data_IF_167534655826
#
_entry.id   IF_167534655826
#
_cell.length_a   1.000
_cell.length_b   1.000
_cell.length_c   1.000
_cell.angle_alpha   90.00
_cell.angle_beta   90.00
_cell.angle_gamma   90.00
#
_symmetry.space_group_name_H-M   'P 1'
#
loop_
_entity.id
_entity.type
_entity.pdbx_description
1 polymer ?
#
# COMPACT_ATOMS: atom_id res chain seq x y z
N UNK A 1 24.45 -4.86 -22.55
CA UNK A 1 23.83 -5.12 -23.30
C UNK A 1 22.93 -6.45 -22.68
N UNK A 2 21.97 -6.09 -21.65
CA UNK A 2 21.42 -7.06 -20.55
C UNK A 2 20.24 -7.87 -21.99
N UNK A 3 19.96 -9.16 -21.37
CA UNK A 3 19.47 -10.21 -22.27
C UNK A 3 18.05 -9.91 -22.13
N UNK A 4 17.07 -10.07 -22.99
CA UNK A 4 15.71 -10.11 -22.79
C UNK A 4 15.42 -11.02 -22.08
N UNK A 5 14.50 -10.63 -20.97
CA UNK A 5 13.98 -11.17 -19.85
C UNK A 5 12.51 -11.37 -20.69
N UNK A 6 12.76 -12.98 -20.77
CA UNK A 6 11.70 -13.65 -21.59
C UNK A 6 10.55 -14.24 -20.23
N UNK A 7 9.13 -13.95 -20.20
CA UNK A 7 8.62 -14.13 -19.15
C UNK A 7 8.15 -15.59 -19.97
N UNK A 8 8.59 -16.72 -19.07
CA UNK A 8 8.00 -17.81 -19.76
C UNK A 8 6.59 -19.33 -18.47
N UNK A 9 5.85 -19.08 -19.71
CA UNK A 9 4.33 -19.92 -19.31
C UNK A 9 5.06 -21.00 -18.28
N UNK A 10 3.90 -20.96 -17.50
CA UNK A 10 4.22 -22.40 -16.42
C UNK A 10 5.44 -21.94 -15.12
N UNK A 11 6.34 -20.78 -15.01
CA UNK A 11 6.89 -20.61 -13.80
C UNK A 11 5.93 -20.18 -12.79
N UNK A 12 6.36 -20.59 -11.58
CA UNK A 12 6.28 -20.70 -10.35
C UNK A 12 6.38 -19.16 -10.20
N UNK A 13 5.11 -18.53 -8.63
CA UNK A 13 4.82 -17.22 -9.01
C UNK A 13 6.24 -16.36 -7.84
N UNK A 14 7.17 -17.18 -7.46
CA UNK A 14 8.61 -15.90 -7.27
C UNK A 14 9.28 -16.18 -8.31
N UNK A 15 9.00 -16.53 -9.71
CA UNK A 15 9.88 -16.27 -11.19
C UNK A 15 9.34 -15.36 -11.27
N UNK A 16 8.02 -15.56 -11.28
CA UNK A 16 7.19 -14.23 -11.96
C UNK A 16 7.31 -12.99 -11.16
N UNK A 17 6.98 -13.06 -9.52
CA UNK A 17 7.54 -11.61 -8.86
C UNK A 17 9.19 -11.08 -9.24
N UNK A 18 10.02 -12.02 -9.20
CA UNK A 18 11.49 -11.72 -9.87
C UNK A 18 11.68 -11.13 -11.07
N UNK A 19 10.76 -11.34 -11.91
CA UNK A 19 10.79 -10.90 -13.33
C UNK A 19 10.18 -9.53 -13.51
N UNK A 20 9.10 -9.05 -12.60
CA UNK A 20 8.52 -7.96 -13.03
C UNK A 20 8.93 -7.35 -12.10
N UNK A 21 9.63 -7.50 -10.43
CA UNK A 21 10.60 -6.53 -10.05
C UNK A 21 11.72 -6.10 -11.26
N UNK A 22 12.35 -6.97 -11.80
CA UNK A 22 13.53 -6.28 -12.82
C UNK A 22 12.58 -5.37 -13.82
N UNK A 23 11.59 -5.86 -14.38
CA UNK A 23 10.64 -4.79 -15.07
C UNK A 23 10.43 -3.46 -14.17
N UNK A 24 9.69 -3.45 -13.02
CA UNK A 24 9.81 -2.10 -12.76
C UNK A 24 11.31 -0.91 -12.64
N UNK A 25 12.34 -1.93 -11.87
CA UNK A 25 13.54 -1.53 -11.82
C UNK A 25 14.16 -0.89 -12.90
N UNK A 26 14.09 -1.71 -14.34
CA UNK A 26 14.17 -1.17 -16.00
C UNK A 26 13.32 -0.29 -16.24
N UNK A 27 12.29 -0.59 -15.91
CA UNK A 27 11.36 1.02 -16.64
C UNK A 27 11.28 1.82 -16.02
N UNK A 28 11.21 2.14 -15.04
CA UNK A 28 11.31 3.56 -14.03
C UNK A 28 11.92 3.80 -13.27
N UNK A 29 13.64 3.55 -13.20
CA UNK A 29 14.41 3.93 -12.69
C UNK A 29 15.19 5.00 -12.81
N UNK A 30 15.19 6.16 -12.56
CA UNK A 30 15.60 6.78 -13.24
C UNK A 30 17.34 7.51 -12.10
N UNK A 31 18.44 7.19 -13.04
CA UNK A 31 19.67 7.12 -12.53
C UNK A 31 20.50 9.03 -11.83
N UNK A 32 19.70 9.65 -12.83
CA UNK A 32 20.44 11.48 -12.30
C UNK A 32 19.58 11.67 -10.87
N UNK A 33 18.49 11.54 -10.65
CA UNK A 33 17.77 11.57 -9.69
C UNK A 33 17.92 10.67 -8.47
N UNK A 34 18.23 9.12 -8.88
CA UNK A 34 18.16 7.95 -7.89
C UNK A 34 16.69 7.64 -7.44
N UNK A 35 15.70 8.19 -8.08
CA UNK A 35 13.88 7.97 -7.72
C UNK A 35 13.43 7.38 -8.60
N UNK A 36 12.65 6.72 -8.29
CA UNK A 36 11.79 6.04 -9.97
C UNK A 36 10.80 7.51 -10.76
N UNK A 37 11.05 7.44 -12.23
CA UNK A 37 10.43 8.46 -12.88
C UNK A 37 8.45 7.60 -12.29
N UNK A 38 7.71 8.69 -12.53
CA UNK A 38 6.44 9.01 -12.58
C UNK A 38 6.06 7.84 -13.55
N UNK A 39 6.22 8.03 -14.91
CA UNK A 39 5.92 7.81 -16.36
C UNK A 39 7.04 6.43 -16.74
N UNK A 40 5.79 5.78 -17.38
CA UNK A 40 6.73 5.20 -19.14
C UNK A 40 5.79 5.18 -20.01
N UNK A 41 6.51 5.72 -21.17
CA UNK A 41 8.10 5.93 -21.33
C UNK A 41 8.47 6.73 -20.76
N UNK A 42 9.52 7.12 -20.30
CA UNK A 42 10.36 7.69 -19.10
C UNK A 42 10.40 8.97 -19.53
N UNK A 43 10.26 9.65 -21.52
CA UNK A 43 10.35 10.71 -21.71
C UNK A 43 9.26 11.04 -22.03
N UNK A 44 7.88 10.44 -21.51
CA UNK A 44 6.93 11.42 -21.52
C UNK A 44 6.59 12.66 -20.27
N UNK A 45 6.34 13.54 -20.45
CA UNK A 45 6.76 14.82 -19.42
C UNK A 45 4.90 15.47 -19.73
N UNK A 46 4.11 15.69 -18.63
CA UNK A 46 3.19 16.71 -18.98
C UNK A 46 3.45 17.79 -17.97
N UNK A 47 3.08 19.26 -18.33
CA UNK A 47 3.44 20.24 -17.80
C UNK A 47 3.47 20.83 -16.84
N UNK A 48 2.11 19.82 -15.86
CA UNK A 48 1.39 20.26 -14.96
C UNK A 48 1.69 18.78 -13.95
N UNK A 49 3.14 17.98 -13.90
CA UNK A 49 2.83 16.72 -13.15
C UNK A 49 3.51 16.94 -11.97
N UNK A 50 3.44 17.05 -10.86
CA UNK A 50 3.03 16.95 -9.44
C UNK A 50 4.45 16.24 -9.13
N UNK A 51 5.15 16.01 -8.15
CA UNK A 51 5.98 15.03 -7.61
C UNK A 51 5.24 13.88 -6.87
N UNK A 52 4.88 12.72 -6.75
CA UNK A 52 4.49 12.04 -6.07
C UNK A 52 5.05 11.22 -5.07
N UNK A 53 5.48 11.90 -3.48
CA UNK A 53 5.92 11.74 -2.24
C UNK A 53 5.60 9.72 -1.86
N UNK A 54 4.30 9.66 -1.73
CA UNK A 54 4.01 8.25 -1.34
C UNK A 54 4.11 7.10 -2.53
N UNK A 55 4.21 7.59 -3.64
CA UNK A 55 4.43 6.20 -4.86
C UNK A 55 5.53 5.99 -4.60
N UNK A 56 6.69 6.46 -3.99
CA UNK A 56 7.77 6.36 -3.55
C UNK A 56 8.32 5.33 -2.51
N UNK A 57 7.09 5.74 -1.34
CA UNK A 57 7.13 4.79 -0.31
C UNK A 57 7.30 3.29 -0.77
N UNK A 58 5.74 3.24 -1.51
CA UNK A 58 5.35 1.74 -2.43
C UNK A 58 6.35 1.16 -2.67
N UNK A 59 7.18 2.14 -3.35
CA UNK A 59 8.51 1.18 -4.52
C UNK A 59 9.52 0.97 -3.13
N UNK A 60 9.49 1.31 -2.16
CA UNK A 60 10.50 0.38 -0.78
C UNK A 60 9.58 -0.49 -0.55
N UNK A 61 8.58 -0.45 0.04
CA UNK A 61 7.59 -1.85 0.15
C UNK A 61 7.86 -3.00 -0.47
N UNK A 62 7.19 -2.79 -2.10
CA UNK A 62 7.98 -3.86 -3.15
C UNK A 62 9.44 -4.65 -3.07
N UNK A 63 10.29 -3.44 -2.66
CA UNK A 63 12.06 -3.74 -2.49
C UNK A 63 11.92 -4.72 -1.40
N UNK A 64 11.17 -4.41 -0.36
CA UNK A 64 11.68 -5.10 0.98
C UNK A 64 10.56 -6.38 0.72
N UNK A 65 9.57 -6.65 -0.16
CA UNK A 65 8.81 -7.73 -0.82
C UNK A 65 10.19 -8.78 -1.12
N UNK A 66 10.62 -8.61 -1.84
CA UNK A 66 11.63 -9.06 -2.87
C UNK A 66 13.10 -9.57 -2.03
N UNK A 67 13.32 -8.49 -1.14
CA UNK A 67 14.48 -8.45 -0.18
C UNK A 67 14.45 -9.75 0.66
N UNK A 68 12.69 -9.62 1.24
CA UNK A 68 12.09 -11.03 2.62
C UNK A 68 11.87 -12.48 1.67
N UNK A 69 11.83 -11.97 0.01
CA UNK A 69 11.57 -13.50 -0.64
C UNK A 69 12.85 -14.18 -0.79
N UNK A 70 13.93 -13.07 -1.40
CA UNK A 70 15.26 -13.73 -2.00
C UNK A 70 15.94 -13.85 -1.25
N UNK A 71 16.41 -12.69 0.18
CA UNK A 71 17.18 -12.78 0.57
C UNK A 71 18.62 -11.85 0.01
N UNK A 72 18.82 -11.31 -1.67
CA UNK A 72 18.98 -10.88 -2.13
C UNK A 72 19.85 -9.25 -1.79
N UNK A 73 21.20 -9.49 -1.55
CA UNK A 73 21.54 -8.07 -0.99
C UNK A 73 21.32 -7.03 -1.93
N UNK A 74 21.40 -7.26 -3.03
CA UNK A 74 20.86 -5.96 -4.20
C UNK A 74 19.68 -5.40 -3.55
N UNK A 75 18.69 -6.10 -2.88
CA UNK A 75 17.64 -5.13 -2.99
C UNK A 75 17.65 -4.07 -1.49
N UNK A 76 18.66 -4.88 -0.49
CA UNK A 76 19.27 -3.85 0.75
C UNK A 76 19.70 -2.40 0.25
N UNK A 77 20.69 -2.83 -0.88
CA UNK A 77 21.36 -1.49 -1.89
C UNK A 77 20.43 -0.56 -1.97
N UNK A 78 19.35 -1.26 -2.82
CA UNK A 78 18.76 -0.18 -3.62
C UNK A 78 17.32 0.41 -3.14
N UNK A 79 17.11 -0.06 -1.49
CA UNK A 79 16.29 0.28 -0.59
C UNK A 79 17.17 1.43 0.16
N UNK A 80 18.50 1.15 0.40
CA UNK A 80 19.24 2.21 0.98
C UNK A 80 19.65 3.29 -0.22
N UNK A 81 20.32 3.27 -1.68
CA UNK A 81 20.30 3.91 -2.13
C UNK A 81 18.94 4.90 -2.52
N UNK A 82 17.45 4.67 -2.72
CA UNK A 82 16.54 5.20 -2.89
C UNK A 82 15.78 6.03 -2.03
N UNK A 83 16.57 5.85 -0.60
CA UNK A 83 15.42 6.06 0.53
C UNK A 83 16.61 7.10 0.68
N UNK A 84 18.06 7.56 0.57
CA UNK A 84 18.67 8.72 0.49
C UNK A 84 18.30 9.67 -0.43
N UNK A 85 17.92 9.25 -1.78
CA UNK A 85 17.91 9.90 -3.09
C UNK A 85 16.23 10.49 -2.76
N UNK A 86 15.09 10.28 -2.36
CA UNK A 86 14.09 10.11 -2.03
C UNK A 86 14.31 11.54 -0.75
N UNK A 87 15.03 11.63 -0.13
CA UNK A 87 15.36 12.26 1.15
C UNK A 87 15.80 13.74 0.86
N UNK A 88 16.73 13.40 -0.68
CA UNK A 88 17.14 14.50 -1.05
C UNK A 88 16.43 15.50 -2.02
N UNK A 89 15.46 14.53 -2.68
CA UNK A 89 14.59 15.28 -3.40
C UNK A 89 13.36 15.96 -2.85
N UNK A 90 12.78 15.21 -1.46
CA UNK A 90 12.20 15.68 -0.82
C UNK A 90 12.50 17.30 -0.03
N UNK A 91 13.84 17.80 -0.08
CA UNK A 91 14.31 19.32 0.33
C UNK A 91 14.93 18.76 1.43
N UNK A 92 15.62 17.69 1.38
CA UNK A 92 16.44 17.02 2.58
C UNK A 92 15.67 16.76 3.86
N UNK A 93 14.07 15.88 3.71
CA UNK A 93 13.71 15.43 4.92
C UNK A 93 12.71 14.64 4.39
N UNK A 94 11.84 13.49 5.37
CA UNK A 94 10.63 13.04 5.15
C UNK A 94 9.86 13.29 5.26
N UNK A 95 9.82 14.48 6.23
CA UNK A 95 8.22 15.26 6.64
C UNK A 95 7.49 16.07 5.11
N UNK A 96 5.95 15.58 5.33
CA UNK A 96 5.51 16.64 3.99
C UNK A 96 4.46 17.42 4.80
N UNK A 97 3.78 17.44 3.71
CA UNK A 97 2.69 18.33 3.61
C UNK A 97 1.41 17.50 4.45
N UNK A 98 1.20 16.02 3.54
CA UNK A 98 0.46 15.60 3.60
C UNK A 98 0.75 14.55 4.58
N UNK A 99 -0.18 13.46 5.59
CA UNK A 99 -0.01 12.80 6.37
C UNK A 99 0.04 11.88 6.11
N UNK A 100 -1.32 10.80 5.09
CA UNK A 100 -0.67 9.85 4.76
C UNK A 100 0.07 9.41 4.25
N UNK A 101 0.70 10.78 2.79
CA UNK A 101 2.19 10.21 2.78
C UNK A 101 3.30 9.86 3.43
N UNK A 102 3.26 10.37 4.80
CA UNK A 102 4.16 10.21 6.02
C UNK A 102 4.01 9.07 6.50
N UNK A 103 2.76 7.98 6.71
CA UNK A 103 2.11 7.03 7.16
C UNK A 103 2.91 6.04 6.09
N UNK A 104 2.94 6.12 4.83
CA UNK A 104 3.58 5.50 4.08
C UNK A 104 4.47 5.08 4.19
N UNK A 105 5.63 6.28 3.80
CA UNK A 105 6.60 5.99 4.16
C UNK A 105 7.32 5.39 5.96
N UNK A 106 6.38 5.92 6.51
CA UNK A 106 6.78 5.34 7.72
C UNK A 106 6.72 3.92 7.92
N UNK A 107 5.37 3.51 7.17
CA UNK A 107 5.50 1.79 7.08
C UNK A 107 6.23 0.96 6.27
N UNK A 108 6.79 1.95 5.25
CA UNK A 108 7.71 1.38 4.10
C UNK A 108 9.21 1.09 5.40
N UNK A 109 9.30 2.46 5.85
CA UNK A 109 10.63 2.19 6.53
C UNK A 109 10.68 1.35 7.97
N UNK A 110 9.48 1.12 8.48
CA UNK A 110 9.18 0.19 9.54
C UNK A 110 9.95 -1.40 9.10
N UNK A 111 9.04 -1.24 7.95
CA UNK A 111 9.61 -2.98 7.16
C UNK A 111 10.73 -3.38 6.53
N UNK A 112 11.88 -1.78 6.26
CA UNK A 112 13.21 -1.79 6.12
C UNK A 112 13.67 -1.91 7.08
N UNK A 113 13.62 -1.08 8.32
CA UNK A 113 14.59 -1.80 9.57
C UNK A 113 13.84 -2.80 10.01
N UNK A 114 12.98 -3.50 9.67
CA UNK A 114 12.62 -5.06 10.54
C UNK A 114 13.33 -6.26 9.23
N UNK A 115 13.62 -5.72 8.41
CA UNK A 115 14.35 -6.35 7.21
C UNK A 115 16.09 -6.48 7.19
N UNK A 116 16.25 -5.36 7.34
CA UNK A 116 17.74 -4.91 7.31
C UNK A 116 18.88 -4.63 8.35
N UNK A 117 17.69 -4.18 9.90
CA UNK A 117 17.96 -3.75 10.84
C UNK A 117 19.04 -2.57 10.53
N UNK A 118 19.35 -1.94 9.49
CA UNK A 118 19.29 -0.17 9.75
C UNK A 118 19.09 0.31 10.72
N UNK A 119 19.62 1.33 11.76
CA UNK A 119 19.31 2.10 12.34
C UNK A 119 18.28 3.41 11.60
N UNK A 120 18.67 3.52 10.58
CA UNK A 120 18.57 5.21 9.82
C UNK A 120 17.26 4.79 9.67
N UNK A 121 16.72 3.78 9.27
CA UNK A 121 15.62 3.61 9.17
C UNK A 121 14.64 3.71 10.17
N UNK A 122 14.57 3.24 11.47
CA UNK A 122 13.99 3.35 12.74
C UNK A 122 14.03 5.05 13.23
N UNK A 123 15.08 5.38 12.88
CA UNK A 123 14.99 7.24 13.06
C UNK A 123 14.45 8.22 12.23
N UNK A 124 14.30 7.25 10.91
CA UNK A 124 13.38 7.74 10.25
C UNK A 124 12.01 7.80 10.88
N UNK A 125 11.23 6.94 11.08
CA UNK A 125 10.38 6.17 11.38
C UNK A 125 9.64 7.02 12.85
N UNK A 126 10.65 7.71 13.94
CA UNK A 126 10.39 8.51 15.11
C UNK A 126 9.77 9.69 14.68
N UNK A 127 10.91 10.04 13.80
CA UNK A 127 10.93 11.44 13.50
C UNK A 127 9.43 11.30 12.52
N UNK A 128 8.77 10.36 11.91
CA UNK A 128 7.83 10.82 11.19
C UNK A 128 6.76 10.53 12.22
N UNK A 129 6.65 9.56 12.49
CA UNK A 129 5.58 9.35 13.84
C UNK A 129 5.26 10.64 14.89
N UNK A 130 6.09 11.46 15.38
CA UNK A 130 6.11 11.96 16.20
C UNK A 130 5.01 13.45 15.37
N UNK A 131 5.39 13.57 14.12
CA UNK A 131 4.26 14.57 13.11
C UNK A 131 3.72 14.22 12.47
N UNK A 132 3.49 13.22 12.67
CA UNK A 132 1.83 12.17 12.51
C UNK A 132 1.22 12.56 13.53
N UNK A 133 1.56 12.56 14.89
CA UNK A 133 0.51 12.58 15.58
C UNK A 133 0.22 13.84 15.73
N UNK A 134 0.62 14.72 14.93
CA UNK A 134 0.14 16.38 15.29
C UNK A 134 -1.49 16.51 14.43
N UNK A 135 -1.61 15.37 13.32
CA UNK A 135 -2.76 15.41 12.82
C UNK A 135 -3.90 15.23 13.55
N UNK A 136 -3.82 14.43 14.95
CA UNK A 136 -4.92 14.03 15.65
C UNK A 136 -5.56 15.81 15.98
N UNK A 137 -6.73 15.93 15.80
CA UNK A 137 -7.84 17.37 16.64
C UNK A 137 -8.93 16.79 16.63
N UNK A 138 -10.10 17.65 17.37
CA UNK A 138 -11.24 17.34 17.82
C UNK A 138 -12.15 17.78 16.70
N UNK A 139 -11.64 17.97 15.58
CA UNK A 139 -13.21 17.95 14.50
C UNK A 139 -13.53 16.83 14.55
N UNK A 140 -14.91 16.78 14.18
CA UNK A 140 -15.83 15.16 14.34
C UNK A 140 -15.18 14.26 15.55
N UNK A 141 -14.88 15.00 16.47
CA UNK A 141 -14.96 14.23 17.85
C UNK A 141 -13.90 13.57 17.39
N UNK A 142 -12.59 13.64 16.80
CA UNK A 142 -11.39 13.52 16.56
C UNK A 142 -10.73 12.67 15.27
N UNK A 143 -9.40 11.82 15.20
CA UNK A 143 -9.29 11.33 13.66
C UNK A 143 -7.87 12.34 13.43
N UNK A 144 -7.46 11.71 12.69
CA UNK A 144 -6.53 12.37 11.70
C UNK A 144 -6.59 13.34 10.54
N UNK A 145 -5.98 13.83 10.55
CA UNK A 145 -6.62 15.31 9.78
C UNK A 145 -5.84 14.40 8.26
N UNK A 146 -6.28 14.58 7.28
CA UNK A 146 -5.30 14.66 6.15
C UNK A 146 -3.77 15.22 5.44
N UNK A 147 -3.92 16.58 5.94
CA UNK A 147 -3.21 17.61 5.32
C UNK A 147 -3.07 18.55 6.63
N UNK A 148 -2.04 18.93 6.39
CA UNK A 148 -1.69 19.78 8.00
C UNK A 148 -2.19 21.56 7.32
N UNK A 149 -2.31 21.55 6.59
CA UNK A 149 -3.43 23.01 5.77
C UNK A 149 -5.10 22.89 5.64
N UNK A 150 -5.38 21.61 6.27
CA UNK A 150 -7.21 21.03 5.93
C UNK A 150 -7.07 19.97 7.23
N UNK A 151 -6.72 20.48 7.86
CA UNK A 151 -6.96 19.98 9.69
C UNK A 151 -8.41 19.43 10.19
N UNK A 152 -9.40 19.91 9.45
CA UNK A 152 -11.47 19.67 9.73
C UNK A 152 -11.19 18.41 8.57
N UNK A 153 -10.74 17.78 8.08
CA UNK A 153 -10.86 17.02 6.54
C UNK A 153 -10.65 15.44 7.23
N UNK A 154 -11.40 14.55 7.59
CA UNK A 154 -10.57 13.33 8.39
C UNK A 154 -10.93 12.17 7.18
N UNK A 155 -9.80 11.77 6.86
CA UNK A 155 -9.64 10.57 5.92
C UNK A 155 -9.74 9.18 6.29
N UNK A 156 -9.71 7.85 5.98
CA UNK A 156 -9.53 6.36 6.20
C UNK A 156 -8.18 6.63 6.14
N UNK A 157 -7.42 6.86 4.81
CA UNK A 157 -5.50 6.87 4.69
C UNK A 157 -5.03 7.48 5.41
N UNK A 158 -5.79 8.68 6.02
CA UNK A 158 -5.03 9.30 7.14
C UNK A 158 -4.90 8.18 8.55
N UNK A 159 -5.77 8.12 8.49
CA UNK A 159 -6.12 6.77 10.14
C UNK A 159 -5.55 5.83 10.07
N UNK A 160 -6.15 4.59 9.09
CA UNK A 160 -5.99 3.23 9.08
C UNK A 160 -4.22 2.89 8.99
N UNK A 161 -3.50 3.94 8.09
CA UNK A 161 -2.05 3.44 8.53
C UNK A 161 -1.89 3.75 9.65
N UNK A 162 -2.36 5.15 9.92
CA UNK A 162 -1.67 5.82 11.60
C UNK A 162 -1.68 4.56 12.47
N UNK A 163 -2.75 3.67 12.29
CA UNK A 163 -3.05 2.74 13.37
C UNK A 163 -2.21 2.04 13.35
N UNK A 164 -2.43 1.39 12.12
CA UNK A 164 -1.31 0.02 11.89
C UNK A 164 0.31 0.37 12.13
N UNK A 165 1.37 1.49 11.41
CA UNK A 165 2.47 2.26 12.34
C UNK A 165 2.37 2.25 13.57
N UNK A 166 1.02 2.81 14.51
CA UNK A 166 1.32 2.41 15.86
C UNK A 166 1.03 1.37 16.37
N UNK A 167 0.56 0.52 16.23
CA UNK A 167 0.22 -0.41 16.85
C UNK A 167 1.40 -1.60 16.23
N UNK A 168 2.05 -1.58 15.78
CA UNK A 168 3.64 -2.07 14.87
C UNK A 168 4.50 -1.44 16.07
N UNK A 169 4.45 -0.09 15.78
CA UNK A 169 5.51 0.32 17.07
C UNK A 169 5.34 -0.46 18.68
N UNK A 170 4.04 -0.22 19.33
CA UNK A 170 3.75 -1.16 19.86
C UNK A 170 4.28 -2.74 20.28
N UNK A 171 4.18 -3.14 19.04
CA UNK A 171 4.65 -4.83 19.11
C UNK A 171 6.06 -4.83 19.35
N UNK A 172 6.48 -4.31 18.80
CA UNK A 172 8.30 -4.30 18.74
C UNK A 172 8.55 -3.31 19.91
N UNK A 173 8.35 -2.02 20.50
CA UNK A 173 9.06 -1.11 21.31
C UNK A 173 8.23 -1.36 22.84
N UNK A 174 6.81 -1.87 22.76
CA UNK A 174 6.25 -1.67 24.26
C UNK A 174 5.89 -0.48 24.92
N UNK A 175 6.02 0.17 24.24
CA UNK A 175 5.18 1.79 24.34
C UNK A 175 3.90 1.74 24.38
N UNK A 176 3.40 1.53 25.77
CA UNK A 176 1.90 2.10 25.83
C UNK A 176 1.42 3.27 25.34
N UNK A 177 1.78 4.21 25.22
CA UNK A 177 1.45 5.56 24.17
C UNK A 177 1.19 5.01 22.86
N UNK A 178 2.22 3.72 22.19
CA UNK A 178 1.93 3.81 20.91
C UNK A 178 0.17 2.77 20.90
N UNK A 179 0.24 1.82 21.83
CA UNK A 179 -1.20 1.00 21.80
C UNK A 179 -2.36 1.99 22.18
N UNK A 180 -2.50 3.11 22.74
CA UNK A 180 -3.33 3.99 23.02
C UNK A 180 -3.73 4.87 21.58
N UNK A 181 -2.47 5.12 20.76
CA UNK A 181 -2.50 5.86 19.55
C UNK A 181 -3.61 4.80 18.82
N UNK A 182 -3.07 3.69 18.86
CA UNK A 182 -3.56 2.78 17.67
C UNK A 182 -4.85 2.14 18.07
N UNK A 183 -4.98 2.02 19.24
CA UNK A 183 -6.60 1.95 19.71
C UNK A 183 -7.31 2.75 19.47
N UNK A 184 -6.84 4.24 20.31
CA UNK A 184 -7.82 5.32 19.90
C UNK A 184 -8.21 5.65 18.29
N UNK A 185 -7.13 5.55 16.76
CA UNK A 185 -7.05 6.00 15.97
C UNK A 185 -8.29 5.03 15.35
N UNK A 186 -7.95 3.54 15.94
CA UNK A 186 -8.94 2.38 14.89
C UNK A 186 -10.38 3.00 15.31
N UNK A 187 -10.66 2.69 16.58
CA UNK A 187 -12.12 3.56 17.23
C UNK A 187 -12.65 4.46 16.43
N UNK A 188 -11.49 5.30 16.47
CA UNK A 188 -12.23 6.40 15.39
C UNK A 188 -12.84 6.26 14.15
N UNK A 189 -12.09 6.04 13.42
CA UNK A 189 -11.71 5.07 11.92
C UNK A 189 -13.02 4.47 11.73
N UNK A 190 -13.27 3.55 12.65
CA UNK A 190 -14.48 2.22 13.07
C UNK A 190 -15.87 2.56 12.91
N UNK A 191 -15.69 3.72 13.84
CA UNK A 191 -17.10 4.60 14.26
C UNK A 191 -17.46 5.65 13.01
N UNK A 192 -16.75 5.86 12.79
CA UNK A 192 -17.25 6.91 11.40
C UNK A 192 -16.80 6.65 9.70
N UNK A 193 -16.33 6.07 9.60
CA UNK A 193 -16.13 5.93 8.55
C UNK A 193 -15.85 4.07 7.46
N UNK A 194 -16.60 3.19 8.95
CA UNK A 194 -17.28 1.97 8.42
C UNK A 194 -18.60 2.00 8.30
N UNK A 195 -19.05 1.39 7.75
CA UNK A 195 -20.72 0.70 7.74
C UNK A 195 -21.15 -0.17 8.52
N UNK A 196 -21.11 0.10 9.58
CA UNK A 196 -21.62 -0.50 10.60
C UNK A 196 -23.16 -1.56 10.34
N UNK A 197 -23.43 -1.80 9.44
CA UNK A 197 -24.29 -2.93 8.50
C UNK A 197 -23.83 -3.97 7.88
N UNK A 198 -22.73 -3.31 7.17
CA UNK A 198 -21.44 -4.01 6.15
C UNK A 198 -20.52 -4.77 6.64
N UNK A 199 -19.73 -3.35 7.15
CA UNK A 199 -18.29 -3.41 7.12
C UNK A 199 -17.42 -2.94 5.96
N UNK A 200 -17.75 -2.82 5.19
CA UNK A 200 -17.25 -1.82 4.50
C UNK A 200 -16.95 -0.49 4.50
N UNK A 201 -15.70 -0.01 4.13
CA UNK A 201 -14.84 1.94 5.01
C UNK A 201 -15.19 2.48 3.51
N UNK A 202 -15.69 3.80 4.48
CA UNK A 202 -15.77 5.13 3.19
C UNK A 202 -14.41 5.63 3.13
N UNK A 203 -14.44 6.35 2.15
CA UNK A 203 -13.23 7.50 2.09
C UNK A 203 -12.73 8.42 3.67
N UNK A 204 -14.16 9.12 3.53
CA UNK A 204 -13.65 10.40 4.61
C UNK A 204 -14.77 11.05 4.82
N UNK A 205 -14.49 11.96 5.39
CA UNK A 205 -15.54 13.14 6.29
C UNK A 205 -15.22 14.20 6.32
N UNK A 206 -16.21 15.39 5.16
CA UNK A 206 -15.52 16.37 5.23
C UNK A 206 -14.92 17.53 4.59
N UNK A 207 -14.42 16.91 2.72
CA UNK A 207 -13.79 17.25 2.24
C UNK A 207 -14.16 18.23 1.97
N UNK A 208 -15.24 18.88 1.74
CA UNK A 208 -15.40 19.78 0.92
C UNK A 208 -16.32 21.12 1.91
N UNK A 209 -16.00 20.86 3.26
CA UNK A 209 -16.47 21.42 4.30
C UNK A 209 -17.47 21.38 4.38
N UNK A 210 -18.73 20.55 4.29
CA UNK A 210 -20.10 20.62 4.09
C UNK A 210 -20.13 19.36 5.44
N UNK A 211 -19.32 18.54 6.02
CA UNK A 211 -19.39 17.86 7.40
C UNK A 211 -19.98 16.56 6.62
N UNK A 212 -20.27 16.33 5.62
CA UNK A 212 -20.73 15.04 4.39
C UNK A 212 -19.36 13.61 4.60
N UNK A 213 -19.91 12.83 4.57
CA UNK A 213 -18.61 11.34 4.31
C UNK A 213 -19.06 11.28 2.31
N UNK A 214 -18.10 11.32 2.05
CA UNK A 214 -17.93 10.66 0.41
C UNK A 214 -18.03 9.05 0.56
N UNK A 215 -19.51 8.94 0.46
CA UNK A 215 -20.59 7.61 0.40
C UNK A 215 -20.02 7.20 -1.18
N UNK A 216 -19.55 7.97 -2.08
CA UNK A 216 -19.49 7.77 -3.52
C UNK A 216 -18.12 6.92 -4.06
N UNK A 217 -17.14 7.50 -2.95
CA UNK A 217 -15.56 6.59 -3.15
C UNK A 217 -15.36 5.58 -2.53
N UNK A 218 -15.77 4.32 -3.47
CA UNK A 218 -15.42 3.12 -2.64
C UNK A 218 -14.44 2.63 -3.38
N UNK A 219 -13.39 3.26 -2.42
CA UNK A 219 -11.80 2.37 -2.84
C UNK A 219 -11.12 1.27 -2.08
N UNK A 220 -10.54 0.39 -3.09
CA UNK A 220 -10.15 -1.12 -2.47
C UNK A 220 -9.05 -0.59 -1.32
N UNK A 221 -8.27 0.24 -1.39
CA UNK A 221 -7.34 0.50 -0.34
C UNK A 221 -7.80 0.82 1.19
N UNK A 222 -9.44 1.51 0.84
CA UNK A 222 -9.12 1.45 2.31
C UNK A 222 -9.90 0.71 3.07
N UNK A 223 -9.89 -0.41 2.47
CA UNK A 223 -10.63 -1.84 2.66
C UNK A 223 -9.39 -2.71 3.64
N UNK A 224 -8.10 -2.76 2.78
CA UNK A 224 -7.26 -3.11 2.98
C UNK A 224 -6.79 -2.02 4.19
N UNK A 225 -6.64 -1.00 4.39
CA UNK A 225 -5.83 -0.86 5.48
C UNK A 225 -5.97 -0.65 6.76
N UNK A 226 -8.32 -0.71 6.81
CA UNK A 226 -8.46 -0.88 7.88
C UNK A 226 -8.79 -2.49 7.88
N UNK A 227 -8.94 -3.42 7.42
CA UNK A 227 -8.44 -4.46 8.00
C UNK A 227 -7.53 -4.78 8.58
N UNK A 228 -6.13 -4.26 7.49
CA UNK A 228 -4.83 -4.12 8.11
C UNK A 228 -4.60 -3.83 9.50
N UNK A 229 -5.15 -2.52 9.95
CA UNK A 229 -5.17 -1.79 11.19
C UNK A 229 -5.81 -3.35 12.05
N UNK A 230 -6.91 -3.86 12.01
CA UNK A 230 -7.51 -4.87 12.84
C UNK A 230 -6.54 -6.19 13.17
N UNK A 231 -5.54 -6.39 11.58
CA UNK A 231 -5.07 -7.55 12.04
C UNK A 231 -3.81 -7.19 13.28
N UNK A 232 -2.90 -5.98 12.75
CA UNK A 232 -2.34 -5.26 13.98
C UNK A 232 -2.46 -5.25 15.34
N UNK A 233 -3.97 -4.78 15.68
CA UNK A 233 -4.23 -4.74 16.86
C UNK A 233 -4.49 -6.37 16.99
N UNK A 234 -5.32 -7.17 16.38
CA UNK A 234 -5.36 -8.45 16.89
C UNK A 234 -3.85 -8.96 18.16
N UNK A 235 -2.82 -8.74 16.52
CA UNK A 235 -1.54 -9.71 16.79
C UNK A 235 -0.93 -8.99 18.65
N UNK A 236 -0.67 -7.86 18.51
CA UNK A 236 -0.90 -7.29 19.92
C UNK A 236 -1.82 -7.12 21.04
N UNK A 237 -2.86 -7.17 20.98
CA UNK A 237 -4.17 -7.77 22.13
C UNK A 237 -4.79 -8.65 22.18
N UNK A 238 -4.89 -9.76 20.91
CA UNK A 238 -5.24 -10.75 21.11
C UNK A 238 -6.98 -10.60 21.44
N UNK A 239 -7.29 -9.48 21.39
CA UNK A 239 -8.87 -9.43 21.59
C UNK A 239 -9.63 -9.32 20.03
N UNK A 240 -10.66 -10.80 20.13
CA UNK A 240 -11.30 -11.24 19.02
C UNK A 240 -12.08 -10.28 17.84
N UNK A 241 -12.60 -9.38 18.43
CA UNK A 241 -12.74 -8.42 17.69
C UNK A 241 -12.30 -7.46 16.66
N UNK A 242 -11.26 -7.18 16.73
CA UNK A 242 -10.41 -6.59 15.70
C UNK A 242 -9.82 -7.64 14.53
N UNK A 243 -9.98 -8.97 14.88
CA UNK A 243 -10.48 -10.17 13.76
C UNK A 243 -11.23 -10.58 13.11
N UNK A 244 -12.57 -10.53 14.13
CA UNK A 244 -13.62 -10.00 13.27
C UNK A 244 -14.22 -9.09 12.30
N UNK A 245 -14.00 -7.91 12.97
CA UNK A 245 -13.84 -7.03 12.26
C UNK A 245 -13.10 -7.11 10.42
N UNK A 246 -11.20 -7.08 10.67
CA UNK A 246 -11.07 -7.32 10.13
C UNK A 246 -11.36 -8.53 8.32
N UNK A 247 -12.05 -9.85 9.07
CA UNK A 247 -12.49 -10.87 8.25
C UNK A 247 -13.64 -10.46 7.27
N UNK A 248 -14.61 -9.30 8.01
CA UNK A 248 -16.01 -8.90 7.70
C UNK A 248 -15.70 -7.88 6.88
N UNK A 249 -14.74 -6.76 7.08
CA UNK A 249 -14.15 -5.85 5.58
C UNK A 249 -13.50 -6.59 5.02
N UNK A 250 -13.05 -7.91 4.62
CA UNK A 250 -12.54 -8.13 3.48
C UNK A 250 -13.68 -8.97 3.12
N UNK A 251 -14.25 -9.50 3.59
CA UNK A 251 -15.70 -10.26 2.89
C UNK A 251 -16.46 -9.19 2.10
N UNK A 252 -17.08 -8.20 2.82
CA UNK A 252 -17.47 -6.63 2.36
C UNK A 252 -16.73 -6.44 0.75
N UNK A 253 -15.54 -5.53 1.26
CA UNK A 253 -14.89 -5.55 -0.18
C UNK A 253 -14.94 -6.88 -0.99
N UNK A 254 -14.56 -7.86 -0.53
CA UNK A 254 -14.79 -8.91 -1.61
C UNK A 254 -16.48 -8.89 -2.40
N UNK A 255 -17.12 -8.79 -1.82
CA UNK A 255 -18.43 -9.26 -2.34
C UNK A 255 -18.96 -8.01 -2.85
N UNK A 256 -18.41 -6.79 -2.70
CA UNK A 256 -18.76 -5.19 -3.17
C UNK A 256 -17.94 -5.13 -4.29
N UNK A 257 -16.46 -5.41 -4.73
CA UNK A 257 -15.93 -4.51 -5.54
C UNK A 257 -15.13 -5.39 -6.23
N UNK A 258 -15.28 -6.72 -6.12
CA UNK A 258 -15.00 -8.00 -7.10
C UNK A 258 -16.29 -8.25 -8.15
N UNK A 259 -15.82 -8.62 -9.59
CA UNK A 259 -16.94 -9.26 -10.17
C UNK A 259 -17.53 -10.45 -9.55
N UNK A 260 -18.45 -11.03 -9.37
CA UNK A 260 -19.15 -11.84 -8.92
C UNK A 260 -18.60 -12.92 -9.34
N UNK A 261 -18.65 -13.30 -11.00
CA UNK A 261 -17.91 -14.63 -11.56
C UNK A 261 -16.55 -14.61 -11.55
N UNK A 262 -15.73 -13.61 -12.04
CA UNK A 262 -14.40 -13.47 -12.50
C UNK A 262 -13.47 -13.43 -11.13
N UNK A 263 -13.96 -12.96 -10.22
CA UNK A 263 -13.25 -12.33 -9.05
C UNK A 263 -12.04 -10.90 -9.24
N UNK A 264 -12.80 -10.35 -10.41
CA UNK A 264 -11.78 -9.44 -10.74
C UNK A 264 -11.88 -8.45 -9.96
N UNK A 265 -10.98 -7.80 -9.44
CA UNK A 265 -11.20 -6.44 -8.74
C UNK A 265 -10.97 -4.96 -9.88
N UNK A 266 -11.87 -4.22 -9.54
CA UNK A 266 -12.33 -3.00 -10.23
C UNK A 266 -10.99 -2.10 -11.29
N UNK A 267 -11.00 -2.18 -12.46
CA UNK A 267 -9.99 -0.43 -12.70
C UNK A 267 -10.59 0.70 -12.00
N UNK A 268 -9.59 0.96 -11.02
CA UNK A 268 -9.84 2.00 -10.45
C UNK A 268 -9.49 3.56 -11.62
N UNK A 269 -8.73 3.36 -12.36
CA UNK A 269 -8.03 4.15 -13.35
C UNK A 269 -6.58 4.25 -12.85
N UNK A 270 -5.85 5.83 -13.23
CA UNK A 270 -4.60 6.39 -13.03
C UNK A 270 -4.38 7.12 -12.30
N UNK A 271 -2.90 7.45 -12.29
CA UNK A 271 -2.91 8.22 -11.02
C UNK A 271 -2.61 7.92 -9.70
N UNK A 272 -3.06 8.31 -8.83
CA UNK A 272 -3.09 7.93 -7.18
C UNK A 272 -3.34 6.55 -7.34
N UNK A 273 -5.03 6.60 -8.06
CA UNK A 273 -5.53 5.36 -7.99
C UNK A 273 -5.44 4.38 -8.37
N UNK A 274 -4.31 4.10 -9.42
CA UNK A 274 -3.89 3.05 -9.60
C UNK A 274 -3.39 2.52 -8.65
N UNK A 275 -2.73 2.48 -7.53
CA UNK A 275 -2.45 1.78 -6.63
C UNK A 275 -3.01 1.47 -5.52
N UNK A 276 -3.95 1.87 -5.88
CA UNK A 276 -4.90 1.20 -4.34
C UNK A 276 -5.19 -0.34 -4.31
N UNK A 277 -5.42 -0.89 -5.03
CA UNK A 277 -5.89 -2.39 -5.61
C UNK A 277 -4.47 -2.89 -4.80
N UNK A 278 -3.56 -2.88 -4.87
CA UNK A 278 -2.18 -3.05 -5.00
C UNK A 278 -2.10 -3.33 -2.55
N UNK A 279 -1.90 -1.84 -2.45
CA UNK A 279 -2.58 -2.06 -0.83
C UNK A 279 -3.63 -2.88 -0.32
N UNK A 280 -4.82 -3.04 -1.19
CA UNK A 280 -5.23 -3.77 -0.86
C UNK A 280 -5.23 -5.20 -0.92
N UNK A 281 -4.20 -5.92 -1.69
CA UNK A 281 -3.64 -7.00 -1.78
C UNK A 281 -2.34 -7.42 -0.71
N UNK A 282 -1.86 -6.18 -0.07
CA UNK A 282 -1.10 -6.02 0.58
C UNK A 282 -1.10 -6.79 1.97
N UNK A 283 -2.52 -6.34 2.30
CA UNK A 283 -3.02 -6.94 3.57
C UNK A 283 -4.27 -7.74 3.74
N UNK A 284 -4.78 -7.90 2.39
CA UNK A 284 -6.01 -9.68 2.55
C UNK A 284 -4.25 -10.15 1.98
N UNK A 285 -3.54 -10.47 1.50
CA UNK A 285 -2.14 -11.82 1.77
C UNK A 285 -2.01 -11.90 3.01
N UNK A 286 -1.48 -10.74 4.35
CA UNK A 286 -1.32 -11.08 5.30
C UNK A 286 -2.92 -11.38 6.03
N UNK A 287 -4.26 -11.24 5.61
CA UNK A 287 -5.21 -11.66 6.28
C UNK A 287 -5.38 -13.30 5.70
N UNK A 288 -4.98 -13.73 4.67
CA UNK A 288 -4.99 -15.46 4.21
C UNK A 288 -3.88 -16.06 4.75
N UNK A 289 -2.57 -15.51 5.14
CA UNK A 289 -1.87 -16.13 5.61
C UNK A 289 -2.16 -16.02 7.53
N UNK A 290 -2.97 -15.59 7.90
CA UNK A 290 -3.30 -15.40 9.16
C UNK A 290 -4.68 -16.47 9.95
N UNK A 291 -5.61 -16.41 8.54
CA UNK A 291 -6.90 -16.87 8.80
C UNK A 291 -6.87 -17.99 7.44
N UNK A 292 -5.95 -19.03 7.36
CA UNK A 292 -6.02 -20.01 5.90
C UNK A 292 -7.70 -20.40 5.33
N UNK A 293 -8.27 -20.21 6.88
CA UNK A 293 -9.93 -20.83 6.62
C UNK A 293 -10.92 -19.97 5.35
N UNK A 294 -10.36 -18.35 5.44
CA UNK A 294 -11.01 -17.59 4.55
C UNK A 294 -10.24 -17.22 2.87
N UNK A 295 -11.14 -18.89 2.67
CA UNK A 295 -10.42 -19.67 1.28
C UNK A 295 -10.69 -18.23 0.26
N UNK A 296 -11.68 -17.87 -0.13
CA UNK A 296 -12.25 -16.60 -0.36
C UNK A 296 -11.38 -15.62 -0.80
N UNK A 297 -10.67 -15.29 0.06
CA UNK A 297 -8.98 -14.33 -0.05
C UNK A 297 -8.47 -14.65 -1.41
N UNK A 298 -7.48 -16.22 -0.14
CA UNK A 298 -6.59 -16.75 -1.73
C UNK A 298 -7.85 -16.79 -2.93
N UNK A 299 -8.72 -17.35 -3.36
CA UNK A 299 -9.30 -17.28 -4.48
C UNK A 299 -9.15 -15.81 -5.26
N UNK A 300 -9.40 -14.49 -4.77
CA UNK A 300 -9.56 -13.65 -5.07
C UNK A 300 -7.56 -13.46 -5.50
N UNK A 301 -7.07 -13.19 -4.96
CA UNK A 301 -5.52 -12.61 -4.89
C UNK A 301 -5.47 -14.10 -6.19
N UNK A 302 -5.67 -15.27 -5.99
CA UNK A 302 -4.72 -16.27 -7.34
C UNK A 302 -5.50 -15.81 -8.63
N UNK A 303 -6.32 -15.83 -8.25
CA UNK A 303 -7.57 -15.18 -9.97
C UNK A 303 -7.44 -14.16 -10.33
N UNK A 304 -7.30 -12.85 -9.61
CA UNK A 304 -6.45 -11.88 -10.18
C UNK A 304 -4.83 -11.72 -10.66
N UNK A 305 -3.82 -12.96 -10.10
CA UNK A 305 -2.37 -12.42 -10.45
C UNK A 305 -2.55 -13.67 -11.45
N UNK A 306 -3.28 -14.77 -11.53
CA UNK A 306 -3.67 -15.44 -13.31
C UNK A 306 -4.02 -14.64 -14.15
N UNK A 307 -4.75 -13.86 -14.01
CA UNK A 307 -5.63 -13.09 -15.17
C UNK A 307 -4.69 -12.04 -15.81
N UNK A 308 -3.60 -11.50 -14.32
CA UNK A 308 -3.04 -10.81 -14.69
C UNK A 308 -1.65 -11.06 -15.56
N UNK A 309 -1.29 -12.25 -15.16
CA UNK A 309 0.23 -12.62 -15.95
C UNK A 309 -0.11 -13.38 -17.33
N UNK A 310 -1.05 -13.85 -17.50
CA UNK A 310 -1.55 -13.96 -18.49
C UNK A 310 -2.03 -13.37 -19.81
N UNK A 311 -3.02 -12.32 -19.60
CA UNK A 311 -3.71 -11.76 -19.94
C UNK A 311 -3.35 -9.78 -19.79
N UNK A 312 -3.11 -9.48 -18.71
CA UNK A 312 -2.91 -7.99 -18.68
C UNK A 312 -1.28 -7.45 -18.00
N UNK A 313 -0.50 -8.56 -18.59
CA UNK A 313 0.75 -8.08 -18.83
C UNK A 313 1.21 -7.71 -20.32
N UNK A 314 2.62 -6.94 -20.53
CA UNK A 314 2.58 -6.86 -21.81
C UNK A 314 3.90 -7.63 -21.59
N UNK A 315 4.42 -8.40 -22.20
CA UNK A 315 5.33 -9.23 -21.97
C UNK A 315 6.97 -8.81 -22.66
N UNK A 316 6.70 -7.90 -23.33
CA UNK A 316 7.67 -7.30 -24.11
C UNK A 316 8.32 -6.15 -23.46
N UNK A 317 7.51 -5.32 -22.89
CA UNK A 317 7.34 -3.85 -22.44
C UNK A 317 7.81 -4.37 -21.00
N UNK A 318 7.25 -5.55 -20.00
CA UNK A 318 7.01 -5.77 -18.78
C UNK A 318 5.87 -4.79 -18.05
N UNK A 319 4.81 -4.35 -18.82
CA UNK A 319 4.34 -3.55 -17.91
C UNK A 319 2.74 -4.08 -17.83
N UNK A 320 1.61 -3.29 -17.06
CA UNK A 320 0.65 -3.41 -17.06
C UNK A 320 -0.57 -2.66 -16.80
N UNK A 321 -1.45 -2.70 -17.25
CA UNK A 321 -2.35 -1.29 -17.13
C UNK A 321 -3.02 -1.29 -15.92
N UNK A 322 -4.22 -0.46 -15.49
CA UNK A 322 -5.13 -0.36 -14.36
C UNK A 322 -5.89 -1.21 -14.53
N UNK A 323 -6.66 -1.91 -15.49
CA UNK A 323 -6.86 -3.20 -15.51
C UNK A 323 -6.25 -4.42 -15.79
N UNK A 324 -6.27 -4.88 -14.61
CA UNK A 324 -5.45 -6.47 -15.25
C UNK A 324 -5.98 -7.52 -15.61
N UNK A 325 -7.02 -7.30 -16.91
CA UNK A 325 -7.72 -8.18 -17.53
C UNK A 325 -7.44 -7.43 -18.90
N UNK A 326 -6.64 -6.38 -19.02
CA UNK A 326 -6.28 -5.52 -20.72
C UNK A 326 -5.07 -5.70 -20.39
N UNK A 327 -4.27 -5.79 -22.20
CA UNK A 327 -2.97 -5.24 -22.06
C UNK A 327 -2.55 -3.77 -21.75
N UNK A 328 -1.71 -3.34 -21.22
CA UNK A 328 -1.15 -2.19 -21.09
C UNK A 328 -1.31 -0.88 -22.28
N UNK A 329 -1.79 0.20 -22.00
CA UNK A 329 -1.83 1.02 -23.08
C UNK A 329 -0.95 2.22 -22.45
N UNK A 330 0.23 2.66 -23.10
CA UNK A 330 1.15 3.57 -23.10
C UNK A 330 0.61 4.91 -23.38
N UNK A 331 0.87 6.17 -22.10
CA UNK A 331 1.67 5.95 -21.08
C UNK A 331 1.38 5.02 -19.93
N UNK A 332 2.25 4.42 -19.11
CA UNK A 332 1.68 3.77 -17.56
C UNK A 332 2.47 4.66 -16.87
N UNK A 333 1.52 4.84 -15.75
CA UNK A 333 1.81 5.19 -13.88
C UNK A 333 2.89 4.41 -13.04
N UNK A 334 3.92 4.91 -12.46
CA UNK A 334 4.31 4.36 -11.56
C UNK A 334 3.46 3.43 -10.49
N UNK A 335 2.41 4.07 -10.32
CA UNK A 335 1.54 4.19 -9.01
C UNK A 335 0.90 2.01 -9.91
N UNK A 336 0.50 2.33 -10.96
CA UNK A 336 -0.25 0.82 -11.85
C UNK A 336 0.81 0.17 -11.93
N UNK A 337 1.77 0.25 -12.27
CA UNK A 337 3.05 -0.57 -11.79
C UNK A 337 3.16 -1.86 -10.52
N UNK A 338 3.44 -0.45 -9.95
CA UNK A 338 3.29 -1.19 -8.19
C UNK A 338 2.65 -2.03 -7.77
N UNK A 339 0.88 -1.70 -8.03
CA UNK A 339 0.07 -2.37 -7.73
C UNK A 339 0.22 -3.83 -8.22
N UNK A 340 0.29 -3.79 -9.88
CA UNK A 340 0.07 -5.14 -10.36
C UNK A 340 1.47 -6.15 -9.62
N UNK A 341 2.75 -5.48 -9.13
CA UNK A 341 3.76 -6.17 -8.70
C UNK A 341 3.10 -6.76 -7.26
N UNK A 342 2.45 -5.94 -6.60
CA UNK A 342 2.51 -6.12 -4.81
C UNK A 342 1.46 -7.43 -5.25
N UNK A 343 0.36 -7.28 -6.65
CA UNK A 343 -0.16 -8.44 -6.87
C UNK A 343 0.33 -9.90 -6.90
N UNK A 344 1.46 -9.87 -7.67
CA UNK A 344 2.43 -10.77 -8.22
C UNK A 344 3.37 -11.66 -6.61
N UNK A 345 3.72 -10.36 -6.05
CA UNK A 345 4.72 -10.45 -4.53
C UNK A 345 3.76 -11.31 -3.59
N UNK A 346 2.22 -10.97 -3.19
CA UNK A 346 0.93 -11.74 -3.30
C UNK A 346 0.80 -12.98 -3.15
N UNK A 347 1.04 -12.96 -4.71
CA UNK A 347 0.64 -14.59 -5.05
C UNK A 347 1.72 -15.18 -4.82
N UNK A 348 3.11 -14.93 -4.88
CA UNK A 348 3.98 -15.51 -4.45
C UNK A 348 4.17 -16.36 -2.88
N UNK A 349 3.74 -15.38 -1.69
CA UNK A 349 3.86 -15.47 -0.78
C UNK A 349 2.53 -16.31 -0.37
N UNK A 350 1.51 -16.07 -0.84
CA UNK A 350 0.69 -17.42 -0.46
C UNK A 350 0.50 -18.70 -1.48
N UNK A 351 1.84 -19.09 -2.14
CA UNK A 351 1.98 -20.28 -3.05
C UNK A 351 3.26 -21.19 -2.12
N UNK A 352 3.88 -20.29 -1.46
CA UNK A 352 5.15 -21.21 -0.62
C UNK A 352 4.65 -22.63 0.09
#
# INVERSE_FOLDING_TARGET
MEQPIEAMPGEPWHSRADWFQRCLWRNYFNEETGIMNQWYPRDFITKDDNFYYWWQAHVIDVLVDAYERTQDPVYAERIRSLSRSLRAYNGGTFLHNYYDDMEWTALAFLRAYLATGEEEYKEAVQELWADIRTAWNDHYGGGMAWKKDQTDYKNTPANAPAAILAARLYGLFREEEDLEWAVRIYAWNKKHLVDPATGFVWDGINRLGDGRIDYDWEFTYCQGVFLGAGLELYRVTMEPQYAQDAIRTAEACCARLCHPESLMLPDEGIDDTGLFKGILIRYLVQLGQQFPEQQRVREVILANAACLWEQGIDAELGLCGPSWEQQPETPIQLSIQLSGLMLLEGAAALHL
#
